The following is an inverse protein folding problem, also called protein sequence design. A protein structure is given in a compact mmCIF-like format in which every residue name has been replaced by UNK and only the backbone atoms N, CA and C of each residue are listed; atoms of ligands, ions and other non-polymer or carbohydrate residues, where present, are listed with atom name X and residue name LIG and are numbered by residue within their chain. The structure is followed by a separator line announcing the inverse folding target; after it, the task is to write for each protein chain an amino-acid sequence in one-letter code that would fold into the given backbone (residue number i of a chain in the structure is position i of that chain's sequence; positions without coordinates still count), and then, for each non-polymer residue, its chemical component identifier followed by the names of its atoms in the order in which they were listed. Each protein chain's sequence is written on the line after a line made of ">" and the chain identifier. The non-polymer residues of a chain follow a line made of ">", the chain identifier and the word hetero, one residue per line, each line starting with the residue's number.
data_IF_670348524757
#
_entry.id   IF_670348524757
#
_cell.length_a   1.000
_cell.length_b   1.000
_cell.length_c   1.000
_cell.angle_alpha   90.00
_cell.angle_beta   90.00
_cell.angle_gamma   90.00
#
_symmetry.space_group_name_H-M   'P 1'
#
loop_
_entity.id
_entity.type
_entity.pdbx_description
1 polymer ?
#
# COMPACT_ATOMS: atom_id res chain seq x y z
N UNK A 1 5.23 18.06 -7.29
CA UNK A 1 4.71 17.16 -6.73
C UNK A 1 5.73 16.05 -5.53
N UNK A 2 6.33 16.59 -4.76
CA UNK A 2 7.15 15.56 -4.10
C UNK A 2 7.08 14.45 -3.77
N UNK A 3 7.48 13.02 -4.09
CA UNK A 3 7.32 11.63 -3.95
C UNK A 3 8.23 10.79 -3.87
N UNK A 4 7.83 9.82 -3.19
CA UNK A 4 8.70 9.32 -1.90
C UNK A 4 8.50 7.68 -2.24
N UNK A 5 9.24 6.63 -2.01
CA UNK A 5 9.40 5.58 -1.50
C UNK A 5 9.86 4.63 -0.18
N UNK A 6 8.73 3.92 -0.49
CA UNK A 6 8.81 3.16 0.99
C UNK A 6 9.02 1.68 0.48
N UNK A 7 10.05 1.62 1.21
CA UNK A 7 11.02 0.16 1.40
C UNK A 7 10.26 -0.51 3.01
N UNK A 8 10.08 -1.52 3.49
CA UNK A 8 9.21 -1.93 4.27
C UNK A 8 9.02 -3.66 4.52
N UNK A 9 9.06 -4.17 5.71
CA UNK A 9 8.93 -5.59 5.90
C UNK A 9 8.33 -5.45 7.39
N UNK A 10 7.64 -6.29 7.88
CA UNK A 10 7.08 -6.61 8.64
C UNK A 10 7.74 -7.98 9.71
N UNK A 11 7.59 -7.42 10.99
CA UNK A 11 8.27 -8.38 11.77
C UNK A 11 8.18 -9.95 11.34
N UNK A 12 9.77 -10.34 11.35
CA UNK A 12 9.61 -11.70 11.24
C UNK A 12 8.61 -12.93 12.38
N UNK A 13 8.69 -12.62 13.43
CA UNK A 13 7.67 -13.44 13.96
C UNK A 13 6.39 -13.43 13.92
N UNK A 14 5.81 -12.69 13.44
CA UNK A 14 4.51 -11.96 12.56
C UNK A 14 3.82 -13.67 12.67
N UNK A 15 3.03 -14.36 12.72
CA UNK A 15 2.02 -15.22 12.52
C UNK A 15 1.24 -15.02 10.80
N UNK A 16 1.13 -16.07 10.01
CA UNK A 16 0.49 -15.92 8.95
C UNK A 16 -1.49 -15.62 9.08
N UNK A 17 -1.58 -15.61 10.23
CA UNK A 17 -2.78 -15.00 10.58
C UNK A 17 -3.00 -13.37 10.50
N UNK A 18 -1.94 -12.85 11.26
CA UNK A 18 -1.84 -11.58 11.44
C UNK A 18 -1.23 -10.82 10.32
N UNK A 19 -0.21 -11.62 9.65
CA UNK A 19 0.02 -11.31 8.36
C UNK A 19 -1.00 -10.68 7.11
N UNK A 20 -2.01 -11.80 7.51
CA UNK A 20 -3.13 -11.73 6.48
C UNK A 20 -4.02 -10.40 6.82
N UNK A 21 -3.95 -10.24 7.84
CA UNK A 21 -4.78 -9.28 8.56
C UNK A 21 -4.08 -7.70 8.04
N UNK A 22 -2.94 -7.59 8.23
CA UNK A 22 -2.28 -6.40 7.50
C UNK A 22 -1.94 -6.56 6.59
N UNK A 23 -2.46 -7.28 5.26
CA UNK A 23 -1.84 -7.59 3.78
C UNK A 23 -3.57 -6.91 3.72
N UNK A 24 -4.94 -7.17 4.00
CA UNK A 24 -6.05 -6.84 3.78
C UNK A 24 -6.69 -5.36 4.63
N UNK A 25 -5.73 -4.57 5.12
CA UNK A 25 -5.65 -3.29 5.89
C UNK A 25 -5.03 -2.65 4.65
N UNK A 26 -3.97 -3.01 4.43
CA UNK A 26 -2.87 -1.86 3.50
C UNK A 26 -3.27 -1.75 2.62
N UNK A 27 -3.61 -3.42 1.77
CA UNK A 27 -3.29 -3.74 0.59
C UNK A 27 -4.55 -3.27 -0.44
N UNK A 28 -5.90 -3.81 0.61
CA UNK A 28 -7.21 -4.54 0.14
C UNK A 28 -7.14 -5.95 -0.15
N UNK A 29 -8.08 -6.63 -0.66
CA UNK A 29 -8.75 -8.07 -0.66
C UNK A 29 -9.68 -8.24 -1.64
N UNK A 30 -9.71 -8.89 -2.96
CA UNK A 30 -10.77 -9.32 -3.83
C UNK A 30 -11.75 -10.16 -3.09
N UNK A 31 -12.65 -10.46 -2.84
CA UNK A 31 -13.38 -11.84 -2.43
C UNK A 31 -14.46 -11.69 -3.79
N UNK A 32 -14.93 -13.42 -3.96
CA UNK A 32 -15.87 -13.72 -4.71
C UNK A 32 -16.87 -14.55 -4.11
N UNK A 33 -17.73 -14.66 -4.26
CA UNK A 33 -18.92 -15.58 -4.23
C UNK A 33 -18.04 -16.73 -4.18
N UNK A 34 -19.16 -18.06 -3.39
CA UNK A 34 -18.42 -19.51 -3.98
C UNK A 34 -19.32 -19.83 -5.13
N UNK A 35 -20.50 -19.15 -6.03
CA UNK A 35 -20.27 -19.67 -7.01
C UNK A 35 -19.82 -18.20 -8.27
N UNK A 36 -18.38 -17.82 -7.56
CA UNK A 36 -17.83 -16.90 -8.83
C UNK A 36 -18.99 -15.49 -9.37
N UNK A 37 -20.24 -15.81 -9.15
CA UNK A 37 -21.23 -14.84 -9.65
C UNK A 37 -20.93 -13.42 -9.39
N UNK A 38 -20.37 -13.45 -7.96
CA UNK A 38 -20.61 -11.73 -7.22
C UNK A 38 -19.03 -11.23 -7.06
N UNK A 39 -17.92 -10.54 -7.62
CA UNK A 39 -16.92 -10.25 -6.66
C UNK A 39 -17.32 -8.49 -6.10
N UNK A 40 -16.38 -8.64 -4.79
CA UNK A 40 -16.24 -7.39 -4.10
C UNK A 40 -14.86 -7.10 -3.49
N UNK A 41 -14.56 -5.90 -3.78
CA UNK A 41 -13.25 -5.91 -3.32
C UNK A 41 -13.19 -5.11 -1.79
N UNK A 42 -13.19 -5.32 -1.02
CA UNK A 42 -12.72 -5.06 0.64
C UNK A 42 -11.38 -3.67 0.63
N UNK A 43 -11.72 -2.27 0.92
CA UNK A 43 -10.79 -1.59 0.41
C UNK A 43 -9.35 -1.56 1.83
N UNK A 44 -8.31 -1.47 0.94
CA UNK A 44 -7.64 -1.26 2.24
C UNK A 44 -7.04 0.13 2.19
N UNK A 45 -5.81 0.56 2.93
CA UNK A 45 -5.36 2.34 2.89
C UNK A 45 -4.90 2.49 2.28
N UNK A 46 -4.44 1.98 1.07
CA UNK A 46 -3.74 2.15 -0.53
C UNK A 46 -4.97 2.28 -1.46
N UNK A 47 -6.30 1.65 -1.13
CA UNK A 47 -7.21 1.97 -2.30
C UNK A 47 -7.43 3.73 -2.42
N UNK A 48 -7.36 4.12 -1.18
CA UNK A 48 -7.32 5.62 -1.27
C UNK A 48 -6.29 6.75 -1.22
N UNK A 49 -5.67 6.44 -1.67
CA UNK A 49 -4.39 6.79 -1.46
C UNK A 49 -3.74 6.77 -3.07
N UNK A 50 -3.36 7.55 -3.99
CA UNK A 50 -2.49 7.37 -4.95
C UNK A 50 -1.54 6.96 -4.43
N UNK A 51 -0.98 5.57 -5.43
CA UNK A 51 -0.01 5.03 -5.29
C UNK A 51 0.79 4.50 -6.41
N UNK A 52 1.76 3.91 -6.67
CA UNK A 52 2.14 2.62 -7.41
C UNK A 52 3.34 1.82 -6.64
N UNK A 53 2.26 0.33 -6.81
CA UNK A 53 3.15 -0.88 -5.96
C UNK A 53 4.23 -1.51 -7.15
N UNK A 54 5.50 -1.45 -6.61
CA UNK A 54 5.94 -2.04 -7.67
C UNK A 54 6.60 -3.54 -7.23
N UNK A 55 6.77 -3.59 -6.05
CA UNK A 55 6.88 -5.13 -5.09
C UNK A 55 6.07 -4.74 -4.40
N UNK A 56 5.65 -6.23 -3.69
CA UNK A 56 4.91 -6.25 -1.71
C UNK A 56 6.34 -5.65 -1.27
N UNK A 57 5.73 -4.70 -0.42
CA UNK A 57 6.62 -3.77 0.43
C UNK A 57 7.61 -2.93 -0.05
N UNK A 58 7.26 -2.68 -1.40
CA UNK A 58 8.14 -1.43 -2.08
C UNK A 58 6.74 -0.60 -2.91
N UNK A 59 6.62 1.13 -2.47
CA UNK A 59 5.40 1.54 -3.10
C UNK A 59 6.32 2.78 -3.06
N UNK A 60 5.71 3.43 -4.13
CA UNK A 60 5.52 4.71 -4.27
C UNK A 60 4.58 6.10 -3.96
N UNK A 61 4.49 6.64 -3.45
CA UNK A 61 3.27 7.24 -2.89
C UNK A 61 3.81 8.92 -2.86
N UNK A 62 2.69 9.84 -3.02
CA UNK A 62 3.16 11.42 -2.76
C UNK A 62 3.53 11.60 -1.61
N UNK A 63 4.33 12.43 -1.20
CA UNK A 63 4.77 12.49 0.35
C UNK A 63 3.86 13.37 1.15
N UNK A 64 2.67 13.99 0.60
CA UNK A 64 1.55 14.62 1.51
C UNK A 64 0.54 13.15 1.94
N UNK A 65 0.84 12.08 1.82
CA UNK A 65 0.38 11.19 1.97
C UNK A 65 1.11 10.20 3.00
N UNK A 66 2.10 10.31 3.34
CA UNK A 66 3.25 10.00 3.99
C UNK A 66 2.88 9.39 5.51
N UNK A 67 2.46 10.66 5.79
CA UNK A 67 2.45 10.50 7.33
C UNK A 67 1.02 9.22 7.44
N UNK A 68 0.50 9.32 6.86
CA UNK A 68 -1.08 8.19 6.85
C UNK A 68 -0.42 7.17 6.81
N UNK A 69 0.64 6.55 5.90
CA UNK A 69 0.44 5.27 5.23
C UNK A 69 1.79 5.23 6.37
N UNK A 70 2.41 5.82 6.97
CA UNK A 70 3.37 5.35 8.17
C UNK A 70 2.70 5.40 9.51
N UNK A 71 1.60 5.75 9.77
CA UNK A 71 1.10 5.70 10.92
C UNK A 71 0.31 4.17 10.73
N UNK A 72 -0.42 3.55 9.77
CA UNK A 72 -0.60 2.20 9.20
C UNK A 72 0.34 1.19 9.80
N UNK A 73 1.43 1.55 9.40
CA UNK A 73 2.86 0.62 9.07
C UNK A 73 3.61 0.82 10.33
N UNK A 74 3.32 1.88 11.21
CA UNK A 74 4.18 1.73 12.85
C UNK A 74 2.87 1.16 13.74
N UNK A 75 1.91 0.86 13.36
CA UNK A 75 0.78 0.48 14.42
C UNK A 75 1.52 -1.41 14.28
N UNK A 76 1.62 -1.92 12.99
CA UNK A 76 2.19 -3.27 12.75
C UNK A 76 3.60 -3.45 13.04
N UNK A 77 4.14 -2.64 13.44
CA UNK A 77 5.88 -2.57 14.12
C UNK A 77 6.70 -2.47 12.16
N UNK A 78 5.96 -2.39 11.83
CA UNK A 78 7.01 -2.82 10.40
C UNK A 78 8.35 -1.99 10.72
N UNK A 79 8.96 -2.23 9.68
CA UNK A 79 10.57 -2.05 9.91
C UNK A 79 10.51 -1.15 8.19
N UNK A 80 10.89 0.22 7.81
CA UNK A 80 10.09 1.16 7.10
C UNK A 80 11.32 1.74 6.52
N UNK A 81 12.10 1.80 5.24
CA UNK A 81 12.90 2.90 4.91
C UNK A 81 12.32 3.67 3.78
N UNK A 82 12.26 5.19 3.71
CA UNK A 82 11.93 6.12 3.06
C UNK A 82 12.90 6.86 2.35
N UNK A 83 12.79 7.37 1.19
CA UNK A 83 13.53 7.88 0.35
C UNK A 83 12.74 8.99 0.00
N UNK A 84 12.84 10.23 -0.59
CA UNK A 84 12.40 11.05 -1.19
C UNK A 84 13.14 10.88 -3.01
N UNK A 85 12.43 10.51 -3.58
CA UNK A 85 12.82 10.17 -4.95
C UNK A 85 12.24 10.95 -6.27
N UNK A 86 13.18 11.46 -7.23
CA UNK A 86 12.43 12.13 -8.82
C UNK A 86 11.79 10.86 -9.17
N UNK A 87 10.46 11.17 -9.36
CA UNK A 87 9.86 10.17 -10.47
C UNK A 87 9.63 10.38 -11.75
N UNK A 88 9.78 9.07 -12.41
CA UNK A 88 9.57 8.85 -13.74
C UNK A 88 8.35 9.58 -13.96
N UNK A 89 7.97 9.91 -15.47
CA UNK A 89 6.81 10.17 -16.50
C UNK A 89 6.08 9.37 -15.64
N UNK A 90 6.10 8.15 -15.87
CA UNK A 90 5.39 7.04 -15.25
C UNK A 90 4.57 6.45 -14.24
N UNK A 91 5.74 6.81 -12.88
CA UNK A 91 5.38 7.12 -12.08
C UNK A 91 4.43 8.23 -11.75
N UNK A 92 4.23 9.61 -12.03
CA UNK A 92 3.47 10.67 -12.11
C UNK A 92 2.15 10.17 -12.96
N UNK A 93 1.95 9.35 -13.85
CA UNK A 93 0.66 9.29 -14.29
C UNK A 93 0.52 8.44 -13.37
N UNK A 94 0.54 7.03 -13.24
CA UNK A 94 -0.05 6.30 -12.06
C UNK A 94 -0.04 7.29 -10.68
N UNK A 95 0.51 8.39 -10.58
CA UNK A 95 -0.40 8.95 -9.30
C UNK A 95 -1.10 9.99 -8.99
N UNK A 96 -1.67 10.47 -10.38
CA UNK A 96 -2.10 11.42 -11.19
C UNK A 96 -3.96 10.64 -11.54
N UNK A 97 -3.75 9.35 -11.94
CA UNK A 97 -4.93 8.61 -12.51
C UNK A 97 -5.63 8.07 -11.20
N UNK A 98 -4.97 7.62 -9.92
CA UNK A 98 -5.22 6.99 -8.92
C UNK A 98 -6.18 8.09 -8.24
N UNK A 99 -6.48 9.11 -8.31
CA UNK A 99 -7.12 10.35 -7.58
C UNK A 99 -8.24 10.45 -7.85
N UNK A 100 -9.20 8.75 -8.00
CA UNK A 100 -10.71 8.94 -9.21
C UNK A 100 -11.65 8.85 -7.71
#
# INVERSE_FOLDING_TARGET
>A
MEVCILVFHLPKKMNNTDLGKFMKRFYGQETSTQSGKYRYRRKGLLDSIPHRKLLLGVIIIRKSDLEDVMKLLNEWNAVVDQRIIEPTEEDLEVLREARK
#
